data_IF_824661085125
#
_entry.id   IF_824661085125
#
_cell.length_a   1.000
_cell.length_b   1.000
_cell.length_c   1.000
_cell.angle_alpha   90.00
_cell.angle_beta   90.00
_cell.angle_gamma   90.00
#
_symmetry.space_group_name_H-M   'P 1'
#
loop_
_entity.id
_entity.type
_entity.pdbx_description
1 polymer ?
#
# COMPACT_ATOMS: atom_id res chain seq x y z
N UNK A 1 5.85 3.37 16.74
CA UNK A 1 5.49 3.27 15.03
C UNK A 1 4.41 2.80 14.55
N UNK A 2 3.21 2.55 14.99
CA UNK A 2 2.10 2.97 14.34
C UNK A 2 1.88 4.70 13.94
N UNK A 3 2.23 5.76 14.72
CA UNK A 3 2.55 6.68 14.25
C UNK A 3 3.14 7.21 12.98
N UNK A 4 4.09 6.88 13.08
CA UNK A 4 5.31 6.66 11.91
C UNK A 4 4.36 6.16 10.41
N UNK A 5 3.36 4.74 10.57
CA UNK A 5 3.12 4.35 9.23
C UNK A 5 1.30 5.29 9.28
N UNK A 6 0.66 5.78 10.32
CA UNK A 6 -0.27 6.84 9.92
C UNK A 6 0.36 8.01 9.54
N UNK A 7 1.18 8.50 10.01
CA UNK A 7 1.70 9.92 9.39
C UNK A 7 2.64 9.60 7.80
N UNK A 8 3.12 8.38 7.31
CA UNK A 8 3.25 7.89 5.56
C UNK A 8 2.39 7.71 5.04
N UNK A 9 1.36 7.19 5.75
CA UNK A 9 0.21 6.83 4.65
C UNK A 9 -0.76 7.57 4.12
N UNK A 10 -0.78 8.90 5.52
CA UNK A 10 -1.45 10.44 5.29
C UNK A 10 -0.74 11.44 4.56
N UNK A 11 0.77 10.83 4.00
CA UNK A 11 1.42 11.87 3.27
C UNK A 11 2.40 13.16 3.76
N UNK A 12 1.69 12.99 5.40
CA UNK A 12 2.27 13.56 6.84
C UNK A 12 3.73 13.98 6.49
N UNK A 13 4.34 14.02 5.75
CA UNK A 13 6.15 13.72 5.34
C UNK A 13 6.88 14.64 6.62
N UNK A 14 6.30 15.69 6.94
CA UNK A 14 6.67 16.55 8.31
C UNK A 14 7.23 15.89 9.15
N UNK A 15 5.63 15.36 9.66
CA UNK A 15 5.49 14.89 10.47
C UNK A 15 6.36 13.27 11.06
N UNK A 16 5.98 12.64 9.89
CA UNK A 16 6.91 11.16 9.80
C UNK A 16 8.30 11.40 10.62
N UNK A 17 9.20 12.64 9.47
CA UNK A 17 10.85 13.28 9.78
C UNK A 17 10.73 13.60 11.32
N UNK A 18 9.85 14.31 11.90
CA UNK A 18 10.07 14.67 13.01
C UNK A 18 9.59 13.13 14.66
N UNK A 19 8.83 11.96 14.18
CA UNK A 19 8.49 11.05 14.77
C UNK A 19 10.37 10.41 14.57
N UNK A 20 10.20 10.21 13.29
CA UNK A 20 11.38 9.49 13.14
C UNK A 20 12.90 10.01 13.96
N UNK A 21 13.17 11.74 13.91
CA UNK A 21 14.25 12.14 14.85
C UNK A 21 14.40 11.89 16.48
N UNK A 22 12.82 11.98 16.58
CA UNK A 22 12.63 11.52 18.12
C UNK A 22 12.55 9.93 18.27
N UNK A 23 12.40 9.11 17.27
CA UNK A 23 12.67 7.78 18.42
C UNK A 23 14.56 7.54 17.92
N UNK A 24 15.05 7.89 16.76
CA UNK A 24 16.68 7.57 17.03
C UNK A 24 17.14 8.68 18.26
N UNK A 25 16.80 9.50 18.39
CA UNK A 25 17.17 10.26 20.30
C UNK A 25 16.68 9.80 21.18
N UNK A 26 15.71 8.43 21.23
CA UNK A 26 15.58 7.62 22.43
C UNK A 26 16.12 6.36 22.44
N UNK A 27 16.20 5.76 21.32
CA UNK A 27 16.79 4.32 21.04
C UNK A 27 18.31 4.78 21.43
N UNK A 28 18.74 3.95 22.72
CA UNK A 28 19.61 3.72 22.91
C UNK A 28 21.37 3.01 21.99
N UNK A 29 22.30 3.32 22.00
CA UNK A 29 23.57 3.01 20.96
C UNK A 29 23.09 1.81 20.81
N UNK A 30 22.88 0.71 22.29
CA UNK A 30 22.97 -0.80 21.71
C UNK A 30 21.41 -1.29 20.84
N UNK A 31 20.61 -0.54 21.23
CA UNK A 31 19.16 -0.67 20.41
C UNK A 31 19.36 -0.67 18.95
N UNK A 32 20.22 0.46 18.86
CA UNK A 32 20.60 0.93 17.41
C UNK A 32 21.53 0.06 16.83
N UNK A 33 21.67 -1.33 17.17
CA UNK A 33 22.16 -2.49 16.38
C UNK A 33 21.27 -3.57 16.64
N UNK A 34 20.29 -3.20 16.57
CA UNK A 34 18.78 -4.54 16.78
C UNK A 34 18.47 -4.37 14.42
N UNK A 35 18.91 -5.24 14.15
CA UNK A 35 18.37 -5.65 12.65
C UNK A 35 17.18 -5.07 11.98
N UNK A 36 16.58 -5.29 13.12
CA UNK A 36 14.44 -4.40 12.94
C UNK A 36 14.15 -2.92 12.66
N UNK A 37 15.54 -2.93 13.91
CA UNK A 37 15.05 -0.88 14.21
C UNK A 37 16.22 -0.65 12.77
N UNK A 38 17.25 -0.61 12.80
CA UNK A 38 17.80 -0.54 11.35
C UNK A 38 16.91 -0.54 10.20
N UNK A 39 16.47 -1.89 10.08
CA UNK A 39 15.88 -1.85 8.18
C UNK A 39 14.45 -0.78 8.73
N UNK A 40 14.25 -0.64 10.09
CA UNK A 40 13.13 0.36 9.98
C UNK A 40 13.28 1.49 9.66
N UNK A 41 14.61 2.19 10.59
CA UNK A 41 14.74 3.33 10.40
C UNK A 41 15.46 3.67 8.80
N UNK A 42 16.36 3.07 8.70
CA UNK A 42 16.65 2.82 6.66
C UNK A 42 15.45 2.86 5.73
N UNK A 43 14.79 2.28 6.11
CA UNK A 43 13.53 2.42 5.25
C UNK A 43 13.10 3.29 5.11
N UNK A 44 12.44 4.20 6.63
CA UNK A 44 11.47 5.02 6.42
C UNK A 44 12.26 6.88 5.96
N UNK A 45 13.53 6.59 6.09
CA UNK A 45 14.75 7.74 5.74
C UNK A 45 14.76 7.58 4.18
N UNK A 46 14.67 6.51 3.47
CA UNK A 46 14.63 6.25 1.92
C UNK A 46 13.31 6.57 1.71
N UNK A 47 12.30 6.31 2.16
CA UNK A 47 11.03 6.80 1.79
C UNK A 47 10.86 8.29 1.78
N UNK A 48 11.54 8.85 3.17
CA UNK A 48 10.83 10.50 3.52
C UNK A 48 12.08 11.29 2.00
N UNK A 49 13.31 10.84 2.05
CA UNK A 49 13.83 11.42 0.73
C UNK A 49 13.39 11.47 -0.64
N UNK A 50 13.10 10.28 -1.19
CA UNK A 50 12.58 10.24 -2.33
C UNK A 50 11.26 10.75 -2.23
N UNK A 51 10.12 10.77 -1.37
CA UNK A 51 9.26 11.72 -1.68
C UNK A 51 9.95 13.55 -1.47
N UNK A 52 10.53 13.71 -0.65
CA UNK A 52 11.11 15.32 -0.84
C UNK A 52 12.19 15.43 -2.03
N UNK A 53 12.36 14.81 -2.69
CA UNK A 53 12.97 14.68 -4.33
C UNK A 53 14.59 14.89 -3.93
N UNK A 54 15.34 14.46 -2.60
CA UNK A 54 16.66 14.22 -2.49
C UNK A 54 16.72 13.03 -3.04
N UNK A 55 16.15 12.00 -3.55
CA UNK A 55 17.19 11.06 -4.25
C UNK A 55 16.24 10.48 -5.17
N UNK A 56 16.97 9.92 -6.24
CA UNK A 56 16.04 9.38 -7.38
C UNK A 56 15.45 7.92 -7.40
N UNK A 57 14.52 7.20 -7.55
CA UNK A 57 13.71 6.25 -8.21
C UNK A 57 14.90 5.13 -8.04
N UNK A 58 15.67 4.89 -8.68
CA UNK A 58 16.93 4.01 -8.58
C UNK A 58 17.69 4.09 -7.41
N UNK A 59 17.99 5.33 -6.66
CA UNK A 59 18.58 5.29 -5.52
C UNK A 59 17.65 4.58 -4.07
N UNK A 60 16.44 5.09 -4.45
CA UNK A 60 15.34 4.26 -3.31
C UNK A 60 15.06 2.74 -2.76
N UNK A 61 15.51 2.61 -4.55
CA UNK A 61 15.22 1.00 -5.20
C UNK A 61 16.44 0.43 -4.27
N UNK A 62 17.61 0.92 -4.09
CA UNK A 62 19.04 0.16 -3.60
C UNK A 62 18.91 0.75 -2.12
N UNK A 63 18.23 1.49 -1.76
CA UNK A 63 18.50 1.97 -0.13
C UNK A 63 17.06 0.54 0.78
N UNK A 64 15.98 0.35 -0.21
CA UNK A 64 14.65 -0.35 0.49
C UNK A 64 15.31 -1.90 0.43
N UNK A 65 16.59 -2.46 -0.91
CA UNK A 65 17.55 -3.52 -0.95
C UNK A 65 18.09 -4.03 0.31
N UNK A 66 18.38 -3.21 0.98
CA UNK A 66 19.64 -2.64 1.82
C UNK A 66 19.41 -2.60 3.60
N UNK A 67 17.80 -1.87 3.39
CA UNK A 67 17.07 -2.12 4.48
C UNK A 67 16.08 -3.53 4.43
N UNK A 68 16.21 -3.81 3.31
CA UNK A 68 15.11 -5.55 3.38
C UNK A 68 16.22 -6.25 3.82
N UNK A 69 17.48 -6.01 3.78
CA UNK A 69 18.46 -7.17 4.08
C UNK A 69 19.12 -7.46 5.49
N UNK A 70 19.17 -6.23 6.35
CA UNK A 70 18.91 -6.25 7.77
C UNK A 70 17.73 -7.64 8.67
N UNK A 71 17.21 -8.15 8.00
CA UNK A 71 16.02 -9.19 8.46
C UNK A 71 15.57 -10.24 7.68
N UNK A 72 15.57 -10.20 6.05
CA UNK A 72 14.86 -10.87 4.89
C UNK A 72 16.52 -11.16 4.55
N UNK A 73 16.20 -12.84 3.63
CA UNK A 73 17.52 -12.90 2.75
C UNK A 73 17.21 -13.10 1.09
N UNK A 74 17.75 -11.51 0.93
CA UNK A 74 17.41 -11.31 -0.83
C UNK A 74 16.95 -12.44 -1.40
N UNK A 75 17.60 -13.63 -1.21
CA UNK A 75 18.06 -14.53 -2.39
C UNK A 75 16.34 -15.06 -2.48
N UNK A 76 15.77 -15.18 -1.56
CA UNK A 76 14.12 -15.62 -1.64
C UNK A 76 13.42 -14.81 -2.42
N UNK A 77 13.70 -13.53 -3.10
CA UNK A 77 12.86 -13.02 -3.56
C UNK A 77 12.79 -13.54 -5.13
N UNK A 78 14.10 -14.48 -5.42
CA UNK A 78 14.36 -15.08 -6.73
C UNK A 78 13.35 -16.79 -6.08
N UNK A 79 12.59 -17.34 -5.79
CA UNK A 79 11.75 -18.41 -4.87
C UNK A 79 10.58 -17.95 -5.50
N UNK A 80 9.62 -19.23 -6.36
CA UNK A 80 8.81 -19.22 -6.73
C UNK A 80 7.56 -18.56 -5.84
N UNK A 81 7.91 -19.26 -4.67
CA UNK A 81 6.82 -18.66 -3.34
C UNK A 81 7.92 -18.16 -2.53
N UNK A 82 7.32 -16.98 -2.13
CA UNK A 82 8.21 -16.00 -0.97
C UNK A 82 7.64 -17.28 0.65
N UNK A 83 8.83 -17.55 1.65
CA UNK A 83 8.52 -18.10 2.43
C UNK A 83 7.95 -17.27 3.65
N UNK A 84 7.89 -17.50 5.05
CA UNK A 84 7.05 -16.76 5.72
C UNK A 84 7.86 -15.16 5.92
N UNK A 85 7.16 -14.12 5.82
CA UNK A 85 7.86 -12.89 5.67
C UNK A 85 7.23 -11.89 6.78
N UNK A 86 7.69 -10.83 7.34
CA UNK A 86 7.07 -10.26 8.40
C UNK A 86 6.41 -9.05 7.73
N UNK A 87 5.71 -8.16 8.07
CA UNK A 87 4.82 -7.27 7.87
C UNK A 87 5.47 -6.05 7.35
N UNK A 88 6.35 -5.54 7.53
CA UNK A 88 7.20 -4.48 7.60
C UNK A 88 8.20 -5.24 6.67
N UNK A 89 8.39 -6.26 6.28
CA UNK A 89 8.98 -6.92 5.20
C UNK A 89 8.27 -6.68 3.65
N UNK A 90 7.29 -7.46 4.30
CA UNK A 90 6.17 -7.29 3.32
C UNK A 90 5.82 -5.64 2.62
N UNK A 91 5.81 -5.01 3.89
CA UNK A 91 5.58 -3.30 3.09
C UNK A 91 6.73 -2.63 2.68
N UNK A 92 8.15 -3.03 2.46
CA UNK A 92 9.55 -3.01 1.57
C UNK A 92 9.46 -3.28 0.84
N UNK A 93 8.97 -4.65 0.46
CA UNK A 93 8.99 -5.76 -0.41
C UNK A 93 7.85 -5.20 -1.70
N UNK A 94 6.57 -4.37 -1.31
CA UNK A 94 5.57 -3.84 -1.82
C UNK A 94 6.49 -2.24 -2.43
N UNK A 95 6.59 -2.03 -1.71
CA UNK A 95 7.33 -0.60 -2.16
C UNK A 95 8.42 -0.61 -3.05
N UNK A 96 9.33 -1.94 -2.86
CA UNK A 96 10.50 -2.02 -4.66
C UNK A 96 9.78 -2.31 -5.50
N UNK A 97 8.30 -3.13 -5.24
CA UNK A 97 7.65 -2.71 -6.48
C UNK A 97 6.36 -1.66 -7.46
N UNK A 98 6.46 -1.16 -6.17
CA UNK A 98 5.79 0.56 -6.58
C UNK A 98 7.05 0.96 -7.19
N UNK A 99 8.20 0.94 -6.95
CA UNK A 99 9.37 1.82 -7.85
C UNK A 99 9.67 1.00 -8.98
N UNK A 100 9.60 -0.20 -9.24
CA UNK A 100 9.58 -0.90 -10.46
C UNK A 100 8.05 -0.12 -11.63
N UNK A 101 7.20 -0.48 -11.30
CA UNK A 101 5.93 0.17 -11.46
C UNK A 101 6.24 1.32 -11.88
N UNK A 102 6.74 2.47 -11.26
CA UNK A 102 7.28 3.99 -11.65
C UNK A 102 8.14 4.02 -12.63
N UNK A 103 9.19 2.93 -12.85
CA UNK A 103 9.96 3.23 -13.48
C UNK A 103 9.91 2.30 -15.19
N UNK A 104 8.31 1.81 -14.90
CA UNK A 104 8.13 1.13 -16.42
C UNK A 104 8.46 -0.49 -16.03
N UNK A 105 8.63 -1.05 -15.04
CA UNK A 105 9.14 -2.18 -14.96
C UNK A 105 7.73 -2.88 -14.71
N UNK A 106 6.74 -2.79 -15.41
CA UNK A 106 5.41 -3.25 -14.68
C UNK A 106 5.73 -5.45 -14.29
N UNK A 107 6.48 -5.86 -15.38
CA UNK A 107 6.25 -6.99 -15.07
C UNK A 107 7.20 -7.41 -13.88
N UNK A 108 8.09 -6.87 -13.79
CA UNK A 108 9.27 -7.04 -12.07
C UNK A 108 8.27 -6.96 -11.14
N UNK A 109 7.86 -5.60 -11.04
CA UNK A 109 6.23 -4.97 -10.14
C UNK A 109 5.24 -5.93 -10.00
N UNK A 110 4.64 -6.95 -11.40
CA UNK A 110 3.24 -7.43 -10.95
C UNK A 110 4.17 -9.09 -10.20
N UNK A 111 5.55 -9.66 -10.76
CA UNK A 111 5.90 -10.70 -10.20
C UNK A 111 5.85 -10.53 -8.88
N UNK A 112 6.49 -9.54 -8.22
CA UNK A 112 6.53 -9.29 -6.83
C UNK A 112 5.33 -9.08 -5.56
N UNK A 113 4.70 -8.27 -6.70
CA UNK A 113 3.22 -8.01 -5.96
C UNK A 113 2.37 -9.63 -5.87
N UNK A 114 2.45 -10.46 -6.69
CA UNK A 114 1.84 -11.61 -6.99
C UNK A 114 2.46 -12.68 -5.65
N UNK A 115 4.04 -12.48 -5.70
CA UNK A 115 4.05 -13.52 -4.65
C UNK A 115 3.57 -12.76 -3.58
N UNK A 116 3.81 -11.36 -2.70
CA UNK A 116 3.26 -10.96 -1.57
C UNK A 116 1.80 -11.11 -1.28
N UNK A 117 0.86 -10.88 -2.42
CA UNK A 117 -0.48 -11.45 -2.62
C UNK A 117 -0.40 -12.78 -2.20
N UNK A 118 -0.11 -13.80 -2.73
CA UNK A 118 -0.36 -15.28 -2.57
C UNK A 118 -0.09 -15.69 -1.04
N UNK A 119 1.42 -14.67 -0.48
CA UNK A 119 1.89 -14.71 0.94
C UNK A 119 0.70 -14.46 1.97
N UNK A 120 0.21 -13.05 1.79
CA UNK A 120 -1.10 -12.63 2.61
C UNK A 120 -2.19 -13.18 2.78
N UNK A 121 -2.48 -13.97 1.56
CA UNK A 121 -4.01 -14.99 1.02
C UNK A 121 -4.11 -16.39 1.72
N UNK A 122 -2.48 -17.00 1.65
CA UNK A 122 -2.52 -17.95 2.45
C UNK A 122 -2.49 -17.90 3.89
N UNK A 123 -1.59 -16.92 4.53
CA UNK A 123 -1.28 -16.46 5.59
C UNK A 123 -2.52 -16.49 6.68
N UNK A 124 -3.85 -15.36 6.07
CA UNK A 124 -5.04 -15.38 6.69
C UNK A 124 -5.41 -16.19 7.38
N UNK A 125 -5.50 -17.77 6.90
CA UNK A 125 -5.92 -18.82 7.58
C UNK A 125 -5.16 -19.13 8.52
N UNK A 126 -4.20 -18.58 8.91
CA UNK A 126 -3.42 -19.25 10.42
C UNK A 126 -2.92 -18.51 11.20
N UNK A 127 -3.00 -17.13 10.84
CA UNK A 127 -2.26 -15.71 11.89
C UNK A 127 -3.45 -14.39 11.62
N UNK A 128 -3.50 -14.36 12.59
CA UNK A 128 -3.72 -12.37 12.97
C UNK A 128 -2.93 -11.63 12.36
N UNK A 129 -2.58 -11.27 11.08
CA UNK A 129 -1.57 -10.53 10.39
C UNK A 129 -2.10 -9.07 10.65
N UNK A 130 -1.45 -7.97 10.93
CA UNK A 130 -1.84 -6.87 11.11
C UNK A 130 -2.17 -6.37 9.76
N UNK A 131 -3.67 -6.71 9.79
CA UNK A 131 -4.63 -5.86 8.45
C UNK A 131 -4.18 -4.61 8.02
N UNK A 132 -2.87 -3.84 8.28
CA UNK A 132 -2.84 -2.35 8.02
C UNK A 132 -1.81 -2.76 7.32
N UNK A 133 -0.79 -3.44 7.22
CA UNK A 133 0.25 -4.10 6.19
C UNK A 133 -0.33 -5.21 5.11
N UNK A 134 -1.90 -6.12 5.29
CA UNK A 134 -1.82 -6.06 4.19
C UNK A 134 -2.75 -5.38 3.19
N UNK A 135 -3.40 -4.58 4.00
CA UNK A 135 -4.30 -3.13 3.29
C UNK A 135 -3.54 -2.52 2.12
N UNK A 136 -1.99 -1.69 2.58
CA UNK A 136 -1.18 -1.44 1.74
C UNK A 136 -1.22 -1.88 0.69
N UNK A 137 -0.16 -3.14 0.95
CA UNK A 137 0.34 -4.24 -0.12
C UNK A 137 -0.83 -4.85 -1.40
N UNK A 138 -2.07 -4.98 -0.80
CA UNK A 138 -3.40 -4.87 -1.75
C UNK A 138 -3.66 -4.06 -2.66
N UNK A 139 -3.58 -3.02 -1.77
CA UNK A 139 -3.84 -1.54 -2.23
C UNK A 139 -2.85 -1.32 -3.27
N UNK A 140 -1.82 -1.46 -3.04
CA UNK A 140 -1.10 -0.98 -4.29
C UNK A 140 -0.81 -2.02 -5.35
N UNK A 141 -1.24 -3.14 -5.09
CA UNK A 141 -1.11 -4.52 -5.86
C UNK A 141 -2.52 -4.14 -6.89
N UNK A 142 -3.55 -3.60 -6.55
CA UNK A 142 -4.97 -3.30 -7.29
C UNK A 142 -4.67 -2.01 -7.95
N UNK A 143 -4.01 -1.29 -7.88
CA UNK A 143 -3.72 -0.03 -8.64
C UNK A 143 -2.91 -0.28 -9.29
N UNK A 144 -1.78 -0.94 -9.14
CA UNK A 144 -0.26 -1.65 -9.99
C UNK A 144 -1.63 -2.51 -11.43
N UNK A 145 -2.51 -3.36 -10.90
CA UNK A 145 -3.67 -4.08 -11.74
C UNK A 145 -4.36 -3.40 -12.95
N UNK A 146 -5.06 -2.19 -12.22
CA UNK A 146 -5.63 -0.77 -12.95
C UNK A 146 -4.87 -0.48 -13.88
N UNK A 147 -3.85 -0.03 -13.82
CA UNK A 147 -2.84 0.62 -15.05
C UNK A 147 -2.38 -0.13 -15.46
N UNK A 148 -2.24 -1.72 -15.27
CA UNK A 148 -2.14 -2.48 -16.20
C UNK A 148 -3.40 -2.68 -17.62
N UNK A 149 -4.63 -2.37 -16.95
CA UNK A 149 -5.83 -2.42 -17.47
C UNK A 149 -6.68 -4.37 -17.12
N UNK A 150 -6.28 -4.99 -15.91
CA UNK A 150 -6.53 -5.68 -15.47
C UNK A 150 -7.98 -5.72 -14.45
N UNK A 151 -8.42 -4.93 -14.65
CA UNK A 151 -9.55 -4.53 -14.19
C UNK A 151 -10.46 -5.53 -12.86
N UNK A 152 -10.86 -7.18 -13.64
CA UNK A 152 -11.34 -8.07 -12.89
C UNK A 152 -10.38 -8.40 -12.00
N UNK A 153 -8.94 -8.85 -12.31
CA UNK A 153 -8.15 -9.13 -11.00
C UNK A 153 -8.01 -7.87 -10.18
N UNK A 154 -7.55 -6.81 -10.16
CA UNK A 154 -8.00 -5.56 -9.49
C UNK A 154 -9.10 -5.56 -8.48
N UNK A 155 -10.53 -6.01 -9.30
CA UNK A 155 -11.90 -5.71 -8.30
C UNK A 155 -11.56 -7.17 -7.35
N UNK A 156 -10.95 -8.42 -7.86
CA UNK A 156 -10.95 -9.67 -7.09
C UNK A 156 -9.76 -9.40 -6.01
N UNK A 157 -8.80 -8.59 -5.83
CA UNK A 157 -7.78 -8.06 -4.77
C UNK A 157 -8.50 -7.37 -4.02
N UNK A 158 -9.22 -6.13 -4.22
CA UNK A 158 -9.59 -5.14 -3.52
C UNK A 158 -10.86 -5.85 -2.94
N UNK A 159 -11.71 -6.60 -3.45
CA UNK A 159 -12.96 -7.60 -2.60
C UNK A 159 -12.01 -8.52 -1.22
N UNK A 160 -11.15 -8.78 -1.50
CA UNK A 160 -10.43 -9.72 -0.76
C UNK A 160 -9.79 -9.07 0.42
N UNK A 161 -9.39 -7.25 0.23
CA UNK A 161 -8.87 -6.35 1.24
C UNK A 161 -9.69 -6.40 1.44
N UNK A 162 -10.82 -5.68 1.43
CA UNK A 162 -12.24 -5.34 1.60
C UNK A 162 -12.73 -6.12 3.10
N UNK A 163 -12.96 -7.44 2.33
CA UNK A 163 -12.80 -8.28 3.61
C UNK A 163 -12.34 -8.64 4.91
N UNK A 164 -11.04 -8.32 4.62
CA UNK A 164 -10.39 -8.79 5.71
C UNK A 164 -10.24 -7.49 6.34
N UNK A 165 -10.55 -5.64 5.84
CA UNK A 165 -10.53 -4.43 6.76
C UNK A 165 -12.06 -4.43 7.41
N UNK A 166 -13.13 -5.31 6.73
CA UNK A 166 -14.00 -5.11 7.64
C UNK A 166 -13.95 -6.39 9.03
N UNK A 167 -13.55 -7.38 8.80
CA UNK A 167 -13.36 -8.02 9.23
C UNK A 167 -12.61 -7.95 10.94
N UNK A 168 -11.49 -7.08 10.50
CA UNK A 168 -10.31 -6.72 11.92
C UNK A 168 -11.22 -5.04 11.94
N UNK A 169 -12.20 -4.58 11.55
CA UNK A 169 -12.74 -3.79 12.06
C UNK A 169 -11.24 -2.29 11.72
N UNK A 170 -10.62 -2.21 11.00
CA UNK A 170 -10.00 -1.40 10.26
C UNK A 170 -10.80 -0.80 9.13
N UNK A 171 -11.54 0.73 9.52
CA UNK A 171 -11.28 1.48 9.03
C UNK A 171 -10.55 2.12 7.98
N UNK A 172 -9.38 2.20 8.10
CA UNK A 172 -8.13 3.46 7.72
C UNK A 172 -8.31 3.18 5.98
N UNK A 173 -8.87 2.30 5.59
CA UNK A 173 -8.00 2.32 4.08
C UNK A 173 -9.38 2.07 2.84
N UNK A 174 -10.36 1.89 3.70
CA UNK A 174 -12.00 1.19 3.34
C UNK A 174 -12.42 1.81 2.14
N UNK A 175 -11.62 3.75 1.95
CA UNK A 175 -12.68 4.75 0.96
C UNK A 175 -11.61 4.64 -0.14
N UNK A 176 -10.47 4.22 -0.24
CA UNK A 176 -9.56 3.33 -1.24
C UNK A 176 -9.85 2.40 -1.93
N UNK A 177 -10.59 1.36 -1.09
CA UNK A 177 -10.99 0.34 -1.71
C UNK A 177 -11.80 0.08 -2.50
N UNK A 178 -13.03 0.84 -2.01
CA UNK A 178 -14.31 1.17 -2.06
C UNK A 178 -14.11 2.03 -3.11
N UNK A 179 -13.62 3.00 -3.39
CA UNK A 179 -13.08 4.03 -5.17
C UNK A 179 -12.52 3.12 -5.91
N UNK A 180 -11.64 2.46 -5.59
CA UNK A 180 -11.02 1.15 -6.79
C UNK A 180 -11.86 0.50 -7.47
N UNK A 181 -12.74 0.07 -6.64
CA UNK A 181 -13.83 -1.07 -7.14
C UNK A 181 -14.64 -0.44 -8.05
N UNK A 182 -14.90 0.81 -8.06
CA UNK A 182 -15.89 2.05 -8.53
C UNK A 182 -15.29 2.12 -9.68
N UNK A 183 -13.93 2.59 -9.97
CA UNK A 183 -12.77 2.65 -10.98
C UNK A 183 -13.16 1.27 -11.86
N UNK A 184 -12.98 0.16 -11.49
CA UNK A 184 -12.17 -1.16 -11.66
C UNK A 184 -13.97 -1.09 -12.71
N UNK A 185 -15.05 -1.53 -11.76
CA UNK A 185 -16.48 -1.68 -12.73
C UNK A 185 -16.54 -0.68 -13.82
N UNK A 186 -16.39 0.68 -13.93
CA UNK A 186 -16.30 1.16 -14.45
C UNK A 186 -15.60 1.29 -15.64
N UNK A 187 -14.50 0.71 -16.30
CA UNK A 187 -13.67 0.40 -16.96
C UNK A 187 -14.25 -0.98 -17.71
N UNK A 188 -14.57 -1.75 -16.88
CA UNK A 188 -14.77 -2.94 -17.20
C UNK A 188 -16.05 -3.09 -18.15
N UNK A 189 -17.25 -2.28 -17.91
CA UNK A 189 -18.53 -2.36 -18.58
C UNK A 189 -19.33 -0.89 -17.67
N UNK A 190 -19.51 0.11 -18.20
CA UNK A 190 -20.14 1.47 -17.09
C UNK A 190 -21.38 1.30 -17.21
N UNK A 191 -22.33 0.75 -18.04
CA UNK A 191 -23.87 1.03 -18.08
C UNK A 191 -24.14 -0.16 -17.51
N UNK A 192 -23.61 -1.53 -17.38
CA UNK A 192 -24.06 -3.18 -17.06
C UNK A 192 -23.77 -2.31 -15.41
N UNK A 193 -22.84 -1.85 -15.27
CA UNK A 193 -22.45 -1.65 -13.82
C UNK A 193 -22.84 -0.35 -13.10
N UNK A 194 -23.68 0.66 -13.73
CA UNK A 194 -23.56 2.08 -13.40
C UNK A 194 -24.12 1.99 -11.36
N UNK A 195 -25.20 0.86 -11.03
CA UNK A 195 -25.45 0.80 -9.74
C UNK A 195 -24.41 0.41 -8.55
N UNK A 196 -23.92 -0.31 -9.25
CA UNK A 196 -22.63 -0.69 -8.54
C UNK A 196 -21.66 0.49 -8.22
N UNK A 197 -21.20 1.08 -9.66
CA UNK A 197 -20.28 2.32 -9.27
C UNK A 197 -20.48 3.00 -8.87
N UNK A 198 -21.75 3.75 -8.65
CA UNK A 198 -22.37 4.65 -7.89
C UNK A 198 -22.73 4.30 -6.31
N UNK A 199 -23.20 3.28 -5.93
CA UNK A 199 -22.93 2.89 -4.86
C UNK A 199 -21.36 2.65 -3.97
N UNK A 200 -20.69 2.10 -4.88
CA UNK A 200 -19.09 2.25 -4.12
C UNK A 200 -18.42 3.35 -4.51
N UNK A 201 -18.61 4.39 -5.50
CA UNK A 201 -18.52 6.07 -5.16
C UNK A 201 -19.10 6.43 -3.94
N UNK A 202 -20.03 6.12 -3.79
CA UNK A 202 -20.92 7.21 -2.71
C UNK A 202 -20.31 6.85 -1.33
N UNK A 203 -20.47 5.25 -1.45
CA UNK A 203 -19.06 4.68 -0.14
C UNK A 203 -18.03 5.43 0.26
N UNK A 204 -17.57 5.46 -0.94
CA UNK A 204 -15.91 6.10 -0.67
C UNK A 204 -15.71 7.38 -0.41
N UNK A 205 -16.61 8.46 -0.85
CA UNK A 205 -16.76 9.49 -0.27
C UNK A 205 -17.13 9.44 1.27
N UNK A 206 -18.69 9.04 1.23
CA UNK A 206 -18.99 8.81 3.33
C UNK A 206 -17.29 8.63 4.08
N UNK A 207 -17.02 7.38 3.58
CA UNK A 207 -15.40 6.75 4.72
C UNK A 207 -14.69 7.67 4.16
N UNK A 208 -13.84 8.61 3.34
CA UNK A 208 -13.71 9.57 3.05
C UNK A 208 -13.90 11.03 4.13
N UNK A 209 -14.94 11.39 4.26
CA UNK A 209 -15.48 12.14 5.28
C UNK A 209 -15.37 11.95 6.55
N UNK A 210 -15.44 10.71 6.91
CA UNK A 210 -15.64 9.81 8.03
C UNK A 210 -14.30 10.15 8.34
N UNK A 211 -13.30 9.63 8.02
CA UNK A 211 -12.21 9.91 8.49
C UNK A 211 -10.86 10.79 7.72
N UNK A 212 -11.60 11.73 7.75
CA UNK A 212 -11.63 12.91 7.23
C UNK A 212 -9.93 13.60 6.62
N UNK A 213 -10.56 12.47 4.99
CA UNK A 213 -9.10 12.56 4.45
C UNK A 213 -9.72 13.75 3.24
N UNK A 214 -9.27 14.91 3.65
CA UNK A 214 -9.41 16.20 2.53
C UNK A 214 -8.82 15.93 1.20
N UNK A 215 -7.48 15.05 0.91
CA UNK A 215 -6.80 15.63 -0.11
C UNK A 215 -8.00 14.42 -0.95
N UNK A 216 -8.77 13.37 -0.59
CA UNK A 216 -9.41 11.95 -1.29
C UNK A 216 -10.77 12.49 -1.29
N UNK A 217 -11.07 13.45 -0.57
CA UNK A 217 -12.26 14.44 -0.49
C UNK A 217 -12.29 14.90 -1.96
N UNK A 218 -11.33 15.88 -1.80
CA UNK A 218 -11.36 17.06 -3.07
C UNK A 218 -11.16 16.15 -4.21
N UNK A 219 -10.25 14.82 -4.53
CA UNK A 219 -10.36 14.07 -5.96
C UNK A 219 -11.97 13.32 -5.90
N UNK A 220 -11.98 13.08 -4.90
CA UNK A 220 -13.59 12.25 -5.27
C UNK A 220 -15.22 13.57 -5.49
N UNK A 221 -14.82 14.41 -5.35
CA UNK A 221 -15.65 15.64 -5.98
C UNK A 221 -15.02 15.87 -7.42
N UNK A 222 -14.15 16.07 -7.62
CA UNK A 222 -13.28 16.42 -9.32
C UNK A 222 -14.11 15.59 -9.78
N UNK A 223 -14.00 14.02 -9.77
CA UNK A 223 -14.70 12.85 -10.43
C UNK A 223 -16.48 12.78 -9.94
N UNK A 224 -16.83 13.40 -9.74
CA UNK A 224 -18.35 13.21 -9.20
C UNK A 224 -19.36 12.92 -10.29
N UNK A 225 -18.91 13.78 -11.21
CA UNK A 225 -19.61 13.73 -12.46
C UNK A 225 -19.03 12.87 -13.68
N UNK A 226 -17.95 12.32 -13.72
CA UNK A 226 -17.82 10.56 -14.08
C UNK A 226 -18.65 9.60 -13.64
N UNK A 227 -18.49 9.62 -12.64
CA UNK A 227 -19.32 8.09 -11.90
C UNK A 227 -20.45 8.00 -11.54
N UNK A 228 -21.14 9.75 -11.38
CA UNK A 228 -22.52 9.60 -10.80
C UNK A 228 -23.30 10.15 -12.03
N UNK A 229 -23.25 10.79 -12.93
CA UNK A 229 -24.24 11.43 -13.96
C UNK A 229 -24.46 10.52 -14.64
N UNK A 230 -25.62 10.11 -14.68
CA UNK A 230 -26.76 9.47 -15.58
C UNK A 230 -26.68 10.60 -16.58
N UNK A 231 -26.00 9.65 -18.13
CA UNK A 231 -25.90 10.49 -19.80
C UNK A 231 -28.00 10.59 -19.89
#
# INVERSE_FOLDING_TARGET
RQDIIYAIGMRQWKKAKNILEQLKTKIGAEDYREPQIQQEIQFIEAMYDLEVNKITACEAEKEYYEALSYTFELSWLSLEELPFIRSEEGIIISNIADIYHDMGNLKKSEELFEKLSSVYQKKQIFLKINSSASAIILGQYSRLLGDIMNYEKALYIDSVNLKYELNDFNLIHIENLLYNQAWAYYEIDREQNNQKIQRKFWAAQRFAEFNRKEELINLLKMRENKYLKDD
#
